data_IF_827171480877
#
_entry.id   IF_827171480877
#
_cell.length_a   1.000
_cell.length_b   1.000
_cell.length_c   1.000
_cell.angle_alpha   90.00
_cell.angle_beta   90.00
_cell.angle_gamma   90.00
#
_symmetry.space_group_name_H-M   'P 1'
#
loop_
_entity.id
_entity.type
_entity.pdbx_description
1 polymer ?
#
# COMPACT_ATOMS: atom_id res chain seq x y z
N UNK A 1 20.59 -8.86 27.33
CA UNK A 1 20.29 -8.20 25.65
C UNK A 1 18.90 -9.23 25.98
N UNK A 2 17.65 -8.78 25.77
CA UNK A 2 16.66 -9.59 25.69
C UNK A 2 16.11 -9.64 23.79
N UNK A 3 16.01 -11.10 23.58
CA UNK A 3 16.09 -11.34 21.77
C UNK A 3 15.18 -10.06 21.41
N UNK A 4 15.62 -10.07 19.91
CA UNK A 4 14.47 -8.71 19.43
C UNK A 4 13.14 -9.42 18.81
N UNK A 5 12.30 -9.46 19.12
CA UNK A 5 11.18 -9.85 18.90
C UNK A 5 11.12 -9.14 16.95
N UNK A 6 10.94 -10.13 16.18
CA UNK A 6 11.36 -9.64 15.14
C UNK A 6 9.84 -9.17 14.38
N UNK A 7 8.73 -9.49 15.25
CA UNK A 7 7.28 -9.79 15.13
C UNK A 7 6.96 -7.74 15.34
N UNK A 8 7.26 -7.27 16.26
CA UNK A 8 7.22 -5.74 16.58
C UNK A 8 7.80 -4.60 15.66
N UNK A 9 7.42 -3.57 15.27
CA UNK A 9 7.75 -2.32 14.53
C UNK A 9 8.43 -1.83 15.71
N UNK A 10 10.14 -1.64 15.39
CA UNK A 10 10.36 -0.69 15.89
C UNK A 10 11.50 0.43 16.06
N UNK A 11 11.00 1.60 16.42
CA UNK A 11 11.70 3.11 16.42
C UNK A 11 12.81 3.27 16.91
N UNK A 12 14.47 2.90 16.09
CA UNK A 12 16.13 2.40 16.04
C UNK A 12 17.01 3.86 16.94
N UNK A 13 15.91 4.92 16.97
CA UNK A 13 16.55 5.99 17.58
C UNK A 13 15.72 6.13 19.01
N UNK A 14 16.65 7.24 19.83
CA UNK A 14 16.17 7.58 21.05
C UNK A 14 14.52 8.46 20.87
N UNK A 15 14.15 8.24 21.71
CA UNK A 15 12.95 9.59 21.96
C UNK A 15 12.92 10.54 21.90
N UNK A 16 12.51 11.75 20.76
CA UNK A 16 12.47 13.07 20.75
C UNK A 16 11.78 13.82 22.35
N UNK A 17 12.67 14.20 23.14
CA UNK A 17 11.80 14.62 24.25
C UNK A 17 11.76 16.28 24.52
N UNK A 18 11.10 17.12 23.87
CA UNK A 18 10.19 18.36 23.53
C UNK A 18 10.27 18.74 22.48
N UNK A 19 9.37 19.59 22.55
CA UNK A 19 8.91 20.55 21.21
C UNK A 19 9.87 21.15 20.38
N UNK A 20 10.70 21.62 20.98
CA UNK A 20 12.23 22.16 20.28
C UNK A 20 12.85 21.11 19.91
N UNK A 21 13.31 20.33 20.35
CA UNK A 21 14.22 18.89 20.01
C UNK A 21 13.57 18.71 18.59
N UNK A 22 12.03 18.11 18.54
CA UNK A 22 11.08 17.75 17.50
C UNK A 22 11.73 18.50 16.14
N UNK A 23 11.46 20.21 16.57
CA UNK A 23 11.43 20.79 15.77
C UNK A 23 13.04 21.67 14.96
N UNK A 24 13.79 21.12 15.39
CA UNK A 24 15.61 21.04 15.09
C UNK A 24 15.54 19.98 14.20
N UNK A 25 14.82 18.66 14.56
CA UNK A 25 15.22 17.15 14.01
C UNK A 25 14.30 17.25 12.40
N UNK A 26 13.17 17.95 13.07
CA UNK A 26 12.15 18.23 11.54
C UNK A 26 12.82 19.44 10.80
N UNK A 27 13.66 20.27 11.24
CA UNK A 27 14.48 21.22 10.17
C UNK A 27 13.38 22.22 10.21
N UNK A 28 12.86 22.49 11.38
CA UNK A 28 11.43 23.79 11.00
C UNK A 28 11.71 24.39 12.39
N UNK A 29 11.47 25.58 12.36
CA UNK A 29 11.20 26.97 13.61
C UNK A 29 10.15 26.27 14.89
N UNK A 30 10.39 26.25 15.80
CA UNK A 30 9.17 26.47 16.61
C UNK A 30 8.18 26.63 16.46
N UNK A 31 7.80 28.34 15.89
CA UNK A 31 7.17 28.82 15.65
C UNK A 31 6.56 28.11 14.84
N UNK A 32 6.79 27.66 13.68
CA UNK A 32 6.50 27.30 12.39
C UNK A 32 5.95 25.70 12.75
N UNK A 33 6.45 24.86 13.42
CA UNK A 33 5.67 24.12 14.02
C UNK A 33 4.56 23.74 14.71
N UNK A 34 4.68 24.78 15.49
CA UNK A 34 3.36 24.95 16.43
C UNK A 34 2.44 25.87 15.50
N UNK A 35 2.39 26.51 14.42
CA UNK A 35 1.50 27.16 13.56
C UNK A 35 0.78 26.27 12.61
N UNK A 36 1.64 25.55 11.94
CA UNK A 36 1.63 24.63 11.18
C UNK A 36 0.26 23.12 12.08
N UNK A 37 0.82 22.51 13.07
CA UNK A 37 -0.17 22.06 13.78
C UNK A 37 -1.32 22.63 14.57
N UNK A 38 -1.29 24.16 14.74
CA UNK A 38 -2.40 24.43 15.22
C UNK A 38 -4.05 24.73 13.91
N UNK A 39 -3.17 25.03 12.28
CA UNK A 39 -4.18 24.83 11.24
C UNK A 39 -3.99 24.25 10.42
N UNK A 40 -3.17 22.33 10.64
CA UNK A 40 -3.23 21.82 10.03
C UNK A 40 -4.60 21.05 9.11
N UNK A 41 -5.72 21.19 9.86
CA UNK A 41 -6.76 20.84 9.53
C UNK A 41 -7.34 21.48 7.99
N UNK A 42 -7.20 23.01 8.26
CA UNK A 42 -7.18 23.48 7.22
C UNK A 42 -6.17 23.69 5.79
N UNK A 43 -5.00 23.27 6.20
CA UNK A 43 -4.15 23.00 5.16
C UNK A 43 -4.04 21.63 4.09
N UNK A 44 -5.24 21.22 3.72
CA UNK A 44 -5.82 19.80 2.84
C UNK A 44 -6.64 20.03 1.62
N UNK A 45 -6.29 19.79 0.95
CA UNK A 45 -7.55 19.98 -0.35
C UNK A 45 -8.05 18.69 -0.85
N UNK A 46 -9.21 18.55 0.00
CA UNK A 46 -10.26 17.23 -0.83
C UNK A 46 -9.91 16.78 -2.33
N UNK A 47 -9.84 15.99 -2.89
CA UNK A 47 -9.97 15.18 -4.29
C UNK A 47 -10.61 14.01 -4.09
N UNK A 48 -11.78 14.14 -4.99
CA UNK A 48 -12.65 13.41 -5.21
C UNK A 48 -11.97 12.17 -6.36
N UNK A 49 -12.22 10.85 -5.80
CA UNK A 49 -12.06 9.57 -7.10
C UNK A 49 -12.71 8.75 -7.47
N UNK A 50 -13.82 8.72 -8.70
CA UNK A 50 -14.69 7.96 -9.20
C UNK A 50 -13.90 6.34 -8.58
N UNK A 51 -14.82 5.61 -7.95
CA UNK A 51 -15.12 4.05 -7.77
C UNK A 51 -15.33 3.53 -8.67
N UNK A 52 -14.70 2.63 -9.25
CA UNK A 52 -14.66 1.52 -10.33
C UNK A 52 -16.25 1.22 -10.06
N UNK A 53 -16.87 0.73 -9.32
CA UNK A 53 -17.86 0.07 -8.62
C UNK A 53 -18.88 0.92 -8.59
N UNK A 54 -19.04 2.45 -8.42
CA UNK A 54 -19.56 3.28 -7.76
C UNK A 54 -19.10 4.05 -6.61
N UNK A 55 -19.56 5.25 -6.15
CA UNK A 55 -19.39 6.07 -5.07
C UNK A 55 -17.82 7.09 -5.58
N UNK A 56 -17.41 7.48 -4.41
CA UNK A 56 -16.20 8.33 -4.50
C UNK A 56 -15.14 7.87 -3.45
N UNK A 57 -14.31 7.87 -3.61
CA UNK A 57 -12.89 7.80 -2.59
C UNK A 57 -11.97 9.01 -2.56
N UNK A 58 -12.01 9.71 -1.26
CA UNK A 58 -11.90 10.84 -1.27
C UNK A 58 -10.14 10.57 -0.84
N UNK A 59 -9.32 11.70 -1.21
CA UNK A 59 -7.77 11.80 -1.46
C UNK A 59 -7.79 13.18 -0.87
N UNK A 60 -6.33 13.14 0.31
CA UNK A 60 -6.12 14.51 0.43
C UNK A 60 -4.98 14.99 0.03
N UNK A 61 -4.33 16.36 -0.39
CA UNK A 61 -3.54 16.83 -0.75
C UNK A 61 -2.94 18.34 0.35
N UNK A 62 -1.87 18.08 1.00
CA UNK A 62 -1.44 18.85 1.50
C UNK A 62 -1.23 20.24 1.20
N UNK A 63 -1.42 21.47 1.36
CA UNK A 63 -0.73 22.47 1.42
C UNK A 63 0.41 22.48 0.98
N UNK A 64 1.44 23.03 0.37
CA UNK A 64 3.06 23.21 0.44
C UNK A 64 3.59 23.29 1.13
N UNK A 65 3.33 24.42 2.51
CA UNK A 65 4.56 24.30 3.75
C UNK A 65 4.01 22.96 4.49
N UNK A 66 2.71 22.52 4.82
CA UNK A 66 2.54 21.36 5.25
C UNK A 66 2.74 19.92 5.11
N UNK A 67 3.07 20.05 3.52
CA UNK A 67 3.32 18.76 2.47
C UNK A 67 4.93 19.40 2.93
N UNK A 68 5.66 20.05 2.62
CA UNK A 68 6.87 19.71 3.31
C UNK A 68 7.15 19.27 4.58
N UNK A 69 6.98 19.78 5.58
CA UNK A 69 6.30 19.10 7.33
C UNK A 69 6.64 17.71 7.03
N UNK A 70 5.34 17.14 6.63
CA UNK A 70 4.77 15.98 6.08
C UNK A 70 5.80 15.04 5.70
N UNK A 71 6.64 15.64 4.55
CA UNK A 71 7.88 14.74 3.76
C UNK A 71 8.81 14.81 5.03
N UNK A 72 9.29 15.79 5.80
CA UNK A 72 10.39 15.50 6.67
C UNK A 72 10.09 14.76 7.93
N UNK A 73 8.76 14.61 8.53
CA UNK A 73 7.89 13.75 9.38
C UNK A 73 8.46 12.45 8.79
N UNK A 74 7.93 12.11 7.12
CA UNK A 74 7.94 10.50 7.09
C UNK A 74 9.74 10.61 6.31
N UNK A 75 10.28 10.97 6.37
CA UNK A 75 12.29 10.74 5.81
C UNK A 75 12.78 10.75 7.32
N UNK A 76 12.16 11.01 8.22
CA UNK A 76 13.07 11.07 9.58
C UNK A 76 12.55 10.88 10.33
N UNK A 77 11.40 10.47 10.77
CA UNK A 77 10.84 9.75 11.86
C UNK A 77 9.98 8.12 11.03
N UNK A 78 9.27 8.45 10.24
CA UNK A 78 8.38 7.35 9.87
C UNK A 78 9.49 6.15 8.88
N UNK A 79 10.72 6.59 8.01
CA UNK A 79 10.80 4.99 7.44
C UNK A 79 12.07 4.84 7.86
N UNK A 80 13.05 5.52 9.21
CA UNK A 80 13.67 4.61 9.40
C UNK A 80 13.41 3.51 10.78
N UNK A 81 11.91 3.58 10.57
CA UNK A 81 11.34 2.32 11.88
C UNK A 81 11.46 1.08 10.85
N UNK A 82 11.74 0.02 11.80
CA UNK A 82 12.09 -1.33 11.38
C UNK A 82 10.74 -1.86 11.06
N UNK A 83 10.27 -2.19 10.17
CA UNK A 83 9.00 -2.72 10.07
C UNK A 83 8.86 -4.43 9.83
N UNK A 84 8.21 -4.70 10.85
CA UNK A 84 8.51 -6.66 10.60
C UNK A 84 8.15 -7.12 9.05
N UNK A 85 8.25 -8.24 8.66
CA UNK A 85 8.68 -8.98 7.43
C UNK A 85 6.91 -8.86 6.77
N UNK A 86 6.26 -9.27 7.71
CA UNK A 86 4.64 -9.59 7.38
C UNK A 86 4.03 -8.21 7.04
N UNK A 87 4.77 -6.76 7.04
CA UNK A 87 3.90 -5.79 6.71
C UNK A 87 4.37 -5.32 5.40
N UNK A 88 3.27 -5.12 4.61
CA UNK A 88 3.95 -5.33 3.05
C UNK A 88 3.43 -3.68 2.22
N UNK A 89 3.56 -3.72 1.22
CA UNK A 89 3.06 -2.26 0.63
C UNK A 89 3.02 -1.18 1.44
N UNK A 90 3.78 -0.17 0.69
CA UNK A 90 4.31 1.64 0.88
C UNK A 90 4.71 2.04 1.74
N UNK A 91 5.97 0.84 2.19
CA UNK A 91 7.14 0.43 2.89
C UNK A 91 8.64 0.51 1.90
N UNK A 92 9.26 1.39 2.20
CA UNK A 92 10.34 1.83 1.10
C UNK A 92 11.52 0.88 2.35
N UNK A 93 12.35 0.31 1.79
CA UNK A 93 12.82 -1.44 2.38
C UNK A 93 13.73 -1.52 1.41
N UNK A 94 15.36 -0.88 1.04
CA UNK A 94 15.72 -1.16 0.36
C UNK A 94 16.79 -2.44 0.37
N UNK A 95 16.91 -3.21 1.40
CA UNK A 95 17.45 -4.52 1.00
C UNK A 95 16.31 -5.76 1.08
N UNK A 96 15.10 -5.58 1.31
CA UNK A 96 13.64 -6.26 1.22
C UNK A 96 12.78 -6.14 0.18
N UNK A 97 12.52 -6.02 -0.73
CA UNK A 97 11.50 -5.33 -1.54
C UNK A 97 10.28 -5.71 -0.78
N UNK A 98 9.35 -4.90 -0.72
CA UNK A 98 7.45 -4.43 -0.13
C UNK A 98 6.74 -4.44 -1.63
N UNK A 99 7.23 -5.00 -2.42
CA UNK A 99 6.54 -4.97 -3.50
C UNK A 99 5.03 -5.61 -3.90
N UNK A 100 3.90 -5.46 -4.75
CA UNK A 100 3.02 -6.66 -5.09
C UNK A 100 3.32 -8.25 -5.18
N UNK A 101 4.55 -8.03 -6.00
CA UNK A 101 4.80 -9.20 -6.39
C UNK A 101 5.41 -10.41 -4.92
N UNK A 102 6.08 -9.39 -4.15
CA UNK A 102 7.00 -9.67 -2.94
C UNK A 102 6.37 -10.36 -1.74
N UNK A 103 5.36 -9.55 -1.75
CA UNK A 103 3.81 -9.86 -1.07
C UNK A 103 2.87 -11.37 -0.99
N UNK A 104 2.99 -11.53 -2.52
CA UNK A 104 2.23 -12.75 -3.22
C UNK A 104 3.47 -13.58 -3.13
N UNK A 105 4.64 -13.42 -3.02
CA UNK A 105 5.53 -14.49 -3.46
C UNK A 105 5.50 -15.43 -1.54
N UNK A 106 5.07 -14.72 -1.06
CA UNK A 106 5.23 -15.82 0.66
C UNK A 106 4.25 -16.55 0.66
N UNK A 107 2.80 -16.01 -0.29
CA UNK A 107 2.00 -17.34 -0.31
C UNK A 107 2.30 -17.99 -1.00
N UNK A 108 3.13 -18.09 -2.15
CA UNK A 108 3.16 -18.94 -3.16
C UNK A 108 3.63 -20.27 -2.62
N UNK A 109 2.88 -21.01 -3.26
CA UNK A 109 2.61 -22.96 -2.96
C UNK A 109 1.50 -22.98 -1.81
N UNK A 110 1.25 -22.01 -1.41
CA UNK A 110 0.15 -23.00 -0.33
C UNK A 110 -1.14 -23.09 -0.58
N UNK A 111 -2.07 -24.12 -0.54
CA UNK A 111 -3.25 -24.42 -0.79
C UNK A 111 -4.54 -24.12 -0.50
N UNK A 112 -4.71 -23.42 1.15
CA UNK A 112 -5.69 -22.51 1.13
C UNK A 112 -5.61 -21.05 1.90
N UNK A 113 -6.33 -20.24 1.65
CA UNK A 113 -6.34 -18.78 1.33
C UNK A 113 -7.43 -18.09 2.31
N UNK A 114 -7.12 -17.18 3.14
CA UNK A 114 -8.30 -16.45 3.52
C UNK A 114 -7.79 -15.03 3.68
N UNK A 115 -8.53 -14.44 2.76
CA UNK A 115 -8.24 -12.84 2.36
C UNK A 115 -9.06 -11.89 2.71
N UNK A 116 -8.66 -10.75 3.60
CA UNK A 116 -9.89 -9.96 3.97
C UNK A 116 -9.17 -8.55 3.91
N UNK A 117 -10.34 -7.37 3.71
CA UNK A 117 -10.15 -6.29 3.57
C UNK A 117 -10.41 -5.16 4.66
N UNK A 118 -9.64 -4.05 5.16
CA UNK A 118 -10.05 -3.11 6.06
C UNK A 118 -11.14 -2.12 5.23
N UNK A 119 -12.12 -2.01 5.93
CA UNK A 119 -13.03 -1.14 5.75
C UNK A 119 -12.44 0.56 6.05
N UNK A 120 -12.89 0.87 4.53
CA UNK A 120 -11.94 2.60 4.64
C UNK A 120 -10.80 2.53 5.64
N UNK A 121 -9.65 1.77 5.69
CA UNK A 121 -8.74 1.93 6.25
C UNK A 121 -8.25 3.25 6.77
N UNK A 122 -7.89 3.97 5.91
CA UNK A 122 -7.03 5.11 6.57
C UNK A 122 -8.01 6.19 7.34
N UNK A 123 -9.22 5.89 6.43
CA UNK A 123 -10.00 6.68 7.14
C UNK A 123 -11.23 6.56 8.46
N UNK A 124 -10.53 5.08 9.20
CA UNK A 124 -11.21 4.56 9.87
C UNK A 124 -9.99 4.69 11.17
N UNK A 125 -8.77 5.04 10.76
CA UNK A 125 -7.89 5.45 12.31
C UNK A 125 -7.90 6.57 12.73
N UNK A 126 -8.12 6.31 13.47
CA UNK A 126 -8.10 7.71 14.81
C UNK A 126 -7.15 8.35 15.17
N UNK A 127 -7.34 9.78 15.68
CA UNK A 127 -6.20 10.32 15.81
C UNK A 127 -5.67 9.46 17.60
N UNK A 128 -6.47 8.91 18.37
CA UNK A 128 -6.51 8.45 19.20
C UNK A 128 -5.38 6.86 19.12
N UNK A 129 -5.30 6.26 17.86
CA UNK A 129 -4.44 5.59 17.78
C UNK A 129 -3.07 6.01 16.91
N UNK A 130 -3.06 7.14 16.27
CA UNK A 130 -2.43 7.53 15.96
C UNK A 130 -1.33 7.89 16.80
N UNK A 131 -1.98 9.38 17.67
CA UNK A 131 -1.58 9.66 19.43
C UNK A 131 -0.60 8.61 20.27
N UNK A 132 -1.22 7.67 20.51
CA UNK A 132 -0.67 6.19 21.10
C UNK A 132 0.33 5.77 20.69
N UNK A 133 0.56 4.92 19.25
CA UNK A 133 1.48 5.32 18.36
C UNK A 133 2.67 6.03 18.65
N UNK A 134 2.90 7.52 18.32
CA UNK A 134 3.88 8.38 18.84
C UNK A 134 4.08 8.41 19.92
N UNK A 135 3.37 7.69 21.33
CA UNK A 135 3.45 7.86 22.68
C UNK A 135 4.52 6.11 22.69
N UNK A 136 3.42 5.36 22.52
CA UNK A 136 4.23 3.96 22.86
C UNK A 136 5.03 3.36 22.04
N UNK A 137 4.60 3.58 21.02
CA UNK A 137 6.07 3.29 19.55
C UNK A 137 7.13 3.80 19.78
N UNK A 138 7.22 5.12 19.41
CA UNK A 138 8.02 5.79 19.05
C UNK A 138 8.44 6.08 20.55
N UNK A 139 7.92 6.20 21.98
CA UNK A 139 7.95 6.66 23.59
C UNK A 139 8.40 8.46 23.74
N UNK A 140 7.69 9.00 22.35
CA UNK A 140 7.46 10.06 22.25
C UNK A 140 6.35 10.71 23.69
N UNK A 141 7.12 12.32 23.93
CA UNK A 141 5.98 12.62 25.68
C UNK A 141 4.52 13.07 24.73
N UNK A 142 3.73 13.33 25.66
CA UNK A 142 2.50 13.74 25.31
C UNK A 142 2.41 15.24 24.45
N UNK A 143 3.19 15.69 24.49
CA UNK A 143 2.81 17.20 23.93
C UNK A 143 3.79 17.02 22.45
N UNK A 144 4.66 16.18 22.29
CA UNK A 144 5.55 16.04 21.10
C UNK A 144 4.43 15.28 20.42
N UNK A 145 4.20 14.19 20.94
CA UNK A 145 2.78 13.39 20.22
C UNK A 145 1.43 13.94 19.68
N UNK A 146 1.19 14.76 20.30
CA UNK A 146 0.15 15.61 20.15
C UNK A 146 0.39 16.62 18.96
N UNK A 147 1.26 17.19 18.54
CA UNK A 147 1.85 17.99 17.59
C UNK A 147 1.77 17.00 16.75
N UNK A 148 2.64 15.97 16.50
CA UNK A 148 2.71 15.14 15.29
C UNK A 148 1.15 14.69 15.05
N UNK A 149 0.09 14.46 15.53
CA UNK A 149 -1.06 13.55 15.70
C UNK A 149 -1.56 14.94 14.76
N UNK A 150 -1.73 16.15 15.28
CA UNK A 150 -2.22 17.31 14.66
C UNK A 150 -1.54 17.11 13.43
N UNK A 151 -0.53 17.66 12.39
CA UNK A 151 0.37 17.08 11.70
C UNK A 151 0.18 16.08 10.79
N UNK A 152 -0.48 15.19 10.74
CA UNK A 152 -0.41 13.73 10.30
C UNK A 152 -2.18 13.15 10.57
N UNK A 153 -3.01 14.13 10.79
CA UNK A 153 -4.55 13.57 10.81
C UNK A 153 -4.93 14.78 10.40
N UNK A 154 -6.28 14.62 9.97
CA UNK A 154 -7.35 15.92 9.34
C UNK A 154 -8.37 15.19 9.59
N UNK A 155 -9.28 16.35 10.08
CA UNK A 155 -11.37 15.82 10.61
C UNK A 155 -11.42 14.58 11.33
N UNK A 156 -10.74 14.33 12.13
CA UNK A 156 -10.15 12.60 12.53
C UNK A 156 -10.64 11.36 12.53
N UNK A 157 -9.28 11.45 10.82
CA UNK A 157 -9.11 10.65 10.49
C UNK A 157 -7.35 10.91 9.83
N UNK A 158 -6.76 9.41 9.41
CA UNK A 158 -5.70 9.84 8.95
C UNK A 158 -5.98 10.07 7.13
N UNK A 159 -5.40 11.03 6.35
CA UNK A 159 -5.87 11.61 5.35
C UNK A 159 -4.94 10.75 4.34
N UNK A 160 -5.84 10.08 3.50
CA UNK A 160 -5.34 8.93 2.51
C UNK A 160 -4.51 10.18 1.41
N UNK A 161 -3.31 10.07 0.66
CA UNK A 161 -3.04 10.62 -0.45
C UNK A 161 -1.56 11.67 0.65
N UNK A 162 -1.64 12.03 1.67
CA UNK A 162 -0.76 12.46 2.45
C UNK A 162 0.45 11.66 3.23
N UNK A 163 1.34 12.15 2.63
CA UNK A 163 3.08 11.68 2.58
C UNK A 163 3.23 11.07 3.90
N UNK A 164 2.97 10.90 5.12
CA UNK A 164 3.42 10.20 6.19
C UNK A 164 2.07 9.23 6.53
N UNK A 165 1.14 8.97 5.82
CA UNK A 165 -0.44 8.62 6.22
C UNK A 165 -0.05 7.14 5.78
N UNK A 166 0.45 6.72 4.75
CA UNK A 166 0.63 4.99 4.21
C UNK A 166 1.47 4.15 5.25
N UNK A 167 2.18 4.89 6.14
CA UNK A 167 3.17 4.58 7.11
C UNK A 167 2.77 4.54 8.12
N UNK A 168 1.91 5.35 8.61
CA UNK A 168 1.07 5.62 9.64
C UNK A 168 0.04 4.56 9.72
N UNK A 169 -0.82 4.17 8.61
CA UNK A 169 -1.70 3.22 8.35
C UNK A 169 -0.23 1.72 8.50
N UNK A 170 0.36 1.62 8.28
CA UNK A 170 0.86 0.27 8.49
C UNK A 170 1.39 0.01 9.76
N UNK A 171 1.37 0.97 10.71
CA UNK A 171 1.97 1.25 12.36
C UNK A 171 0.49 1.17 13.13
N UNK A 172 -0.32 1.45 12.31
CA UNK A 172 -1.91 1.26 13.20
C UNK A 172 -2.10 0.60 14.26
N UNK A 173 -1.97 -1.18 14.03
CA UNK A 173 -1.93 -2.34 14.48
C UNK A 173 -0.51 -2.52 15.34
N UNK A 174 0.05 -1.73 15.37
CA UNK A 174 1.84 -2.25 15.91
C UNK A 174 1.83 -3.16 17.10
N UNK A 175 0.82 -2.87 18.37
CA UNK A 175 0.65 -3.39 19.22
C UNK A 175 -0.65 -4.81 19.45
N UNK A 176 -1.21 -4.80 18.51
CA UNK A 176 -2.21 -6.06 18.60
C UNK A 176 -1.67 -7.34 17.78
N UNK A 177 -1.47 -6.33 16.26
CA UNK A 177 -1.09 -7.80 15.31
C UNK A 177 0.36 -8.59 15.46
N UNK A 178 0.71 -8.14 16.05
CA UNK A 178 2.50 -8.99 16.47
C UNK A 178 1.91 -10.32 17.02
N UNK A 179 1.20 -9.94 18.00
CA UNK A 179 0.74 -11.72 18.86
C UNK A 179 -0.09 -12.75 17.90
N UNK A 180 -1.06 -11.62 16.94
CA UNK A 180 -1.76 -12.54 16.13
C UNK A 180 -0.85 -13.42 15.04
N UNK A 181 -0.13 -12.57 14.21
CA UNK A 181 1.00 -12.96 13.65
C UNK A 181 1.50 -14.23 14.01
N UNK A 182 2.25 -14.21 15.93
CA UNK A 182 3.06 -15.21 16.33
C UNK A 182 2.12 -16.31 16.19
N UNK A 183 1.01 -16.06 16.66
CA UNK A 183 -0.25 -17.34 16.98
C UNK A 183 -0.49 -18.15 14.96
N UNK A 184 -0.51 -17.03 14.24
CA UNK A 184 -0.36 -17.90 12.80
C UNK A 184 1.04 -18.20 12.25
N UNK A 185 2.04 -17.55 12.83
CA UNK A 185 3.24 -18.65 12.52
C UNK A 185 3.45 -19.78 13.31
N UNK A 186 2.99 -19.85 14.47
CA UNK A 186 3.13 -21.51 15.54
C UNK A 186 2.26 -22.54 14.90
N UNK A 187 1.50 -21.85 14.29
CA UNK A 187 0.50 -22.90 13.44
C UNK A 187 1.14 -23.33 12.19
N UNK A 188 2.25 -22.82 11.71
CA UNK A 188 2.71 -22.99 10.38
C UNK A 188 2.02 -22.64 9.20
N UNK A 189 1.29 -21.62 9.70
CA UNK A 189 0.89 -20.54 8.82
C UNK A 189 1.65 -19.48 8.18
N UNK A 190 1.03 -18.47 6.87
CA UNK A 190 1.80 -17.15 6.71
C UNK A 190 0.84 -16.84 6.59
N UNK A 191 1.27 -15.07 7.20
CA UNK A 191 0.32 -14.02 7.07
C UNK A 191 1.11 -12.91 6.51
N UNK A 192 0.49 -11.66 5.95
CA UNK A 192 0.93 -10.56 5.57
C UNK A 192 0.10 -10.13 5.33
N UNK A 193 0.29 -8.06 5.57
CA UNK A 193 -0.74 -7.49 5.33
C UNK A 193 -0.06 -6.61 4.41
N UNK A 194 -0.97 -6.14 3.24
CA UNK A 194 -0.38 -5.13 2.41
C UNK A 194 -1.83 -4.29 2.22
N UNK A 195 -0.98 -2.97 3.54
CA UNK A 195 -1.76 -2.07 3.68
C UNK A 195 -3.30 -2.02 4.40
N UNK A 196 -4.06 -2.23 3.74
CA UNK A 196 -5.48 -2.85 3.73
C UNK A 196 -5.74 -4.62 3.45
N UNK A 197 -5.55 -4.76 2.67
CA UNK A 197 -5.52 -6.23 2.36
C UNK A 197 -4.69 -7.23 3.41
N UNK A 198 -5.56 -8.29 4.09
CA UNK A 198 -4.79 -8.82 4.84
C UNK A 198 -5.15 -10.70 3.97
N UNK A 199 -3.91 -11.37 4.15
CA UNK A 199 -4.07 -12.41 3.33
C UNK A 199 -3.25 -13.53 4.87
N UNK A 200 -4.12 -14.43 4.52
CA UNK A 200 -3.66 -15.81 5.41
C UNK A 200 -3.11 -16.76 4.80
N UNK A 201 -2.50 -17.65 4.93
CA UNK A 201 -2.35 -18.66 3.77
C UNK A 201 -2.22 -20.16 4.48
N UNK A 202 -2.15 -21.12 4.52
CA UNK A 202 -2.06 -22.15 4.87
C UNK A 202 -1.42 -23.42 3.89
N UNK A 203 -0.69 -24.58 4.38
CA UNK A 203 -0.23 -25.44 3.21
C UNK A 203 -1.27 -26.56 3.02
N UNK A 204 -2.19 -26.49 4.03
CA UNK A 204 -3.19 -27.68 4.02
C UNK A 204 -4.58 -27.24 4.07
N UNK A 205 -5.40 -28.17 3.63
CA UNK A 205 -6.92 -27.86 3.93
C UNK A 205 -6.97 -27.53 5.72
N UNK A 206 -8.02 -26.38 5.68
CA UNK A 206 -8.29 -26.32 7.43
C UNK A 206 -9.98 -26.56 7.92
N UNK A 207 -10.07 -26.88 8.50
CA UNK A 207 -11.48 -27.35 9.15
C UNK A 207 -12.76 -26.14 9.41
N UNK A 208 -13.67 -26.23 8.79
CA UNK A 208 -14.29 -25.27 9.40
C UNK A 208 -14.35 -24.15 10.84
N UNK A 209 -13.88 -25.07 11.96
CA UNK A 209 -13.48 -24.64 13.08
C UNK A 209 -12.28 -23.88 13.17
N UNK A 210 -11.04 -24.39 12.33
CA UNK A 210 -10.02 -23.60 12.46
C UNK A 210 -10.29 -21.84 11.68
N UNK A 211 -10.97 -22.47 10.27
CA UNK A 211 -11.29 -21.12 9.59
C UNK A 211 -12.01 -19.75 10.43
N UNK A 212 -13.13 -20.13 10.74
CA UNK A 212 -13.87 -19.99 11.67
C UNK A 212 -12.91 -19.06 13.28
N UNK A 213 -12.08 -19.51 13.85
CA UNK A 213 -11.24 -19.37 14.72
C UNK A 213 -10.10 -18.17 13.90
N UNK A 214 -9.74 -18.38 13.02
CA UNK A 214 -8.64 -17.42 13.05
C UNK A 214 -9.49 -16.20 12.62
N UNK A 215 -10.41 -16.07 11.65
CA UNK A 215 -11.31 -14.80 11.33
C UNK A 215 -11.99 -14.07 12.46
N UNK A 216 -12.06 -14.96 13.35
CA UNK A 216 -13.08 -13.80 14.76
C UNK A 216 -12.05 -13.73 15.05
N UNK A 217 -10.45 -14.32 15.55
CA UNK A 217 -9.23 -13.61 16.05
C UNK A 217 -9.01 -12.34 15.35
N UNK A 218 -9.16 -12.49 13.80
CA UNK A 218 -8.56 -11.60 12.94
C UNK A 218 -9.51 -10.31 13.18
N UNK A 219 -10.86 -10.62 13.59
CA UNK A 219 -11.94 -9.39 13.66
C UNK A 219 -12.08 -9.03 14.78
N UNK A 220 -11.70 -9.80 16.06
CA UNK A 220 -10.77 -8.96 17.10
C UNK A 220 -9.79 -7.97 17.36
N UNK A 221 -8.62 -8.74 16.68
CA UNK A 221 -7.86 -7.60 16.30
C UNK A 221 -7.82 -6.23 15.61
N UNK A 222 -8.88 -6.05 15.08
CA UNK A 222 -9.31 -4.99 13.91
C UNK A 222 -10.13 -4.41 14.63
N UNK A 223 -10.93 -4.92 15.62
CA UNK A 223 -12.10 -4.12 16.45
C UNK A 223 -11.27 -3.36 17.68
N UNK A 224 -10.08 -3.90 18.08
CA UNK A 224 -9.24 -3.38 19.34
C UNK A 224 -8.64 -2.06 18.80
N UNK A 225 -8.70 -1.67 17.93
CA UNK A 225 -8.19 -0.30 16.92
C UNK A 225 -9.23 -0.15 16.30
N UNK A 226 -10.31 0.11 16.55
CA UNK A 226 -12.00 0.51 15.65
C UNK A 226 -11.90 -0.04 14.34
N UNK A 227 -11.00 -0.42 14.15
CA UNK A 227 -11.50 -0.93 12.34
C UNK A 227 -12.18 -2.21 12.36
N UNK A 228 -12.67 -2.33 11.19
CA UNK A 228 -13.68 -3.24 10.65
C UNK A 228 -13.63 -3.79 9.21
N UNK A 229 -13.99 -5.32 9.28
CA UNK A 229 -13.63 -6.07 8.09
C UNK A 229 -14.44 -5.35 7.08
N UNK A 230 -14.17 -5.61 5.64
CA UNK A 230 -14.80 -5.58 4.71
C UNK A 230 -15.73 -6.70 4.12
N UNK A 231 -16.61 -6.78 5.24
CA UNK A 231 -17.45 -8.23 4.48
C UNK A 231 -17.52 -8.63 2.71
N UNK A 232 -17.81 -7.42 2.05
CA UNK A 232 -17.91 -8.32 0.25
C UNK A 232 -16.55 -8.61 0.19
N UNK A 233 -15.64 -8.14 0.60
CA UNK A 233 -14.33 -8.74 0.03
C UNK A 233 -13.82 -9.76 0.64
N UNK A 234 -14.37 -10.17 2.02
CA UNK A 234 -13.76 -12.04 2.31
C UNK A 234 -14.15 -12.81 1.15
N UNK A 235 -12.98 -13.44 1.55
CA UNK A 235 -12.63 -14.78 0.37
C UNK A 235 -11.48 -15.71 1.42
N UNK A 236 -12.08 -17.19 1.05
CA UNK A 236 -11.64 -18.47 1.52
C UNK A 236 -11.73 -19.02 0.38
N UNK A 237 -10.19 -19.52 0.21
CA UNK A 237 -10.54 -19.70 -1.53
C UNK A 237 -8.89 -21.13 -1.54
N UNK A 238 -9.21 -22.14 -1.79
CA UNK A 238 -8.11 -22.94 -2.30
C UNK A 238 -7.95 -23.15 -3.29
N UNK A 239 -6.33 -23.41 -3.26
CA UNK A 239 -5.30 -23.56 -4.67
C UNK A 239 -6.19 -24.40 -6.15
N UNK A 240 -6.07 -23.51 -7.38
CA UNK A 240 -6.98 -23.97 -8.21
C UNK A 240 -8.75 -23.53 -8.19
N UNK A 241 -8.62 -23.26 -7.01
CA UNK A 241 -10.69 -23.01 -6.81
C UNK A 241 -10.62 -21.91 -8.27
N UNK A 242 -11.77 -21.92 -8.50
CA UNK A 242 -12.32 -20.61 -9.62
C UNK A 242 -12.92 -19.21 -7.88
N UNK A 243 -12.54 -18.29 -8.18
CA UNK A 243 -12.96 -17.38 -6.93
C UNK A 243 -14.21 -16.36 -7.62
N UNK A 244 -14.70 -15.75 -7.03
CA UNK A 244 -15.65 -14.34 -7.80
C UNK A 244 -14.83 -13.59 -8.33
N UNK A 245 -13.59 -13.18 -8.56
CA UNK A 245 -12.20 -12.63 -9.08
C UNK A 245 -11.95 -13.32 -10.09
N UNK A 246 -12.65 -14.53 -10.24
CA UNK A 246 -11.97 -14.86 -11.66
C UNK A 246 -11.15 -16.52 -11.33
N UNK A 247 -10.29 -16.80 -12.15
CA UNK A 247 -9.96 -18.28 -12.27
C UNK A 247 -8.74 -18.17 -11.33
N UNK A 248 -8.48 -18.96 -10.16
CA UNK A 248 -7.67 -19.51 -9.24
C UNK A 248 -7.25 -18.08 -8.17
N UNK A 249 -7.02 -18.71 -7.20
CA UNK A 249 -6.02 -17.46 -5.83
C UNK A 249 -5.36 -16.23 -6.67
N UNK A 250 -5.41 -15.37 -6.08
CA UNK A 250 -4.44 -14.37 -6.18
C UNK A 250 -4.14 -13.46 -5.34
N UNK A 251 -2.73 -12.62 -4.85
CA UNK A 251 -2.48 -12.29 -3.85
C UNK A 251 -1.72 -10.88 -4.56
N UNK A 252 -2.43 -9.61 -3.91
CA UNK A 252 -1.70 -8.29 -4.89
C UNK A 252 -1.95 -8.51 -6.31
N UNK A 253 -2.73 -9.15 -6.90
CA UNK A 253 -3.16 -9.25 -7.99
C UNK A 253 -2.26 -10.30 -9.10
N UNK A 254 -1.41 -11.10 -8.30
CA UNK A 254 -0.50 -11.91 -8.71
C UNK A 254 -1.16 -14.11 -8.16
N UNK A 255 -0.95 -14.18 -9.42
CA UNK A 255 -1.42 -15.87 -9.15
C UNK A 255 -0.56 -16.49 -7.88
N UNK A 256 -0.33 -17.63 -7.41
CA UNK A 256 0.07 -17.82 -6.31
C UNK A 256 -0.04 -19.60 -6.52
N UNK A 257 -0.09 -20.05 -6.85
CA UNK A 257 -0.78 -21.79 -7.36
C UNK A 257 0.75 -22.38 -7.86
N UNK A 258 1.46 -21.13 -8.17
CA UNK A 258 2.86 -22.16 -8.68
C UNK A 258 3.85 -21.77 -7.26
N UNK A 259 5.24 -22.31 -7.60
CA UNK A 259 6.17 -22.33 -6.41
C UNK A 259 6.92 -20.87 -6.72
N UNK A 260 6.53 -19.81 -7.10
CA UNK A 260 6.47 -18.35 -7.20
C UNK A 260 5.56 -17.39 -7.63
N UNK A 261 4.72 -16.22 -7.12
CA UNK A 261 3.92 -15.58 -7.79
C UNK A 261 4.36 -15.08 -9.27
N UNK A 262 3.08 -15.11 -10.09
CA UNK A 262 3.14 -15.14 -11.55
C UNK A 262 1.85 -14.45 -11.82
N UNK A 263 1.90 -13.79 -13.48
CA UNK A 263 0.44 -12.84 -13.31
C UNK A 263 -0.09 -13.71 -14.04
N UNK A 264 -1.28 -14.40 -13.83
CA UNK A 264 -2.34 -15.31 -14.90
C UNK A 264 -2.03 -15.48 -16.13
N UNK A 265 -2.27 -16.63 -16.94
CA UNK A 265 -2.30 -16.94 -18.11
C UNK A 265 -3.62 -15.83 -18.87
N UNK A 266 -4.43 -15.59 -18.45
CA UNK A 266 -5.63 -15.01 -18.52
C UNK A 266 -5.34 -13.74 -18.69
N UNK A 267 -4.70 -12.85 -17.87
CA UNK A 267 -4.35 -11.62 -18.01
C UNK A 267 -2.75 -11.27 -18.63
N UNK A 268 -2.11 -12.34 -18.38
CA UNK A 268 -1.37 -11.99 -19.56
C UNK A 268 -1.67 -11.72 -21.14
N UNK A 269 -2.59 -12.48 -21.77
CA UNK A 269 -3.36 -13.29 -22.83
C UNK A 269 -4.19 -11.87 -23.54
N UNK A 270 -4.41 -10.95 -22.59
CA UNK A 270 -5.29 -9.78 -21.93
C UNK A 270 -4.35 -9.04 -22.56
N UNK A 271 -3.28 -8.78 -21.98
CA UNK A 271 -2.19 -7.65 -22.03
C UNK A 271 -1.73 -7.83 -23.47
N UNK A 272 -1.69 -8.93 -23.80
CA UNK A 272 -0.92 -8.86 -25.42
C UNK A 272 -1.70 -8.91 -26.23
N UNK A 273 -3.02 -8.80 -25.94
CA UNK A 273 -4.07 -8.53 -27.13
C UNK A 273 -3.82 -6.70 -26.83
N UNK A 274 -4.42 -6.20 -26.24
CA UNK A 274 -4.08 -4.45 -25.28
C UNK A 274 -3.13 -3.94 -26.44
N UNK A 275 -1.80 -4.64 -26.11
CA UNK A 275 -0.07 -4.36 -26.63
C UNK A 275 -0.74 -4.56 -28.25
N UNK A 276 -1.21 -5.96 -29.45
CA UNK A 276 -1.41 -5.31 -30.18
C UNK A 276 -2.44 -4.98 -30.88
N UNK A 277 -3.52 -4.18 -30.43
CA UNK A 277 -4.79 -3.31 -30.21
C UNK A 277 -3.80 -2.00 -30.76
N UNK A 278 -3.05 -1.47 -29.91
CA UNK A 278 -2.53 -0.49 -29.83
C UNK A 278 -1.53 -0.21 -30.99
N UNK A 279 -0.51 -1.22 -30.95
CA UNK A 279 -0.04 -1.33 -32.31
C UNK A 279 -0.66 -0.89 -33.66
N UNK A 280 -1.23 -1.74 -33.80
CA UNK A 280 -2.59 -1.65 -34.89
C UNK A 280 -2.96 0.03 -34.99
N UNK A 281 -3.53 0.20 -33.98
CA UNK A 281 -4.27 1.94 -33.65
C UNK A 281 -3.09 3.37 -34.24
N UNK A 282 -1.83 2.95 -33.46
CA UNK A 282 -1.15 3.85 -33.22
C UNK A 282 -0.74 3.92 -35.21
N UNK A 283 -0.71 2.72 -36.03
CA UNK A 283 -0.01 2.88 -37.14
C UNK A 283 -1.23 3.38 -38.19
N UNK A 284 -2.71 3.01 -37.78
CA UNK A 284 -3.64 3.46 -38.41
C UNK A 284 -4.13 4.54 -38.53
N UNK A 285 -4.55 5.17 -36.85
CA UNK A 285 -5.18 6.46 -36.21
C UNK A 285 -4.31 7.16 -36.38
N UNK A 286 -3.08 6.67 -35.88
CA UNK A 286 -2.22 8.18 -35.61
C UNK A 286 -2.46 8.65 -33.71
N UNK A 287 -1.98 9.16 -33.08
CA UNK A 287 -2.52 9.05 -32.23
C UNK A 287 -3.48 10.49 -31.20
N UNK A 288 -3.97 9.57 -29.76
CA UNK A 288 -5.22 9.91 -29.78
C UNK A 288 -4.92 10.51 -28.08
N UNK A 289 -5.53 11.40 -27.47
CA UNK A 289 -5.87 11.30 -25.94
C UNK A 289 -5.86 9.53 -25.26
N UNK A 290 -7.32 9.08 -26.01
CA UNK A 290 -7.89 7.67 -25.38
C UNK A 290 -6.49 6.63 -25.48
N UNK A 291 -5.64 6.44 -26.72
CA UNK A 291 -4.78 5.75 -27.04
C UNK A 291 -3.27 5.72 -26.42
N UNK A 292 -3.12 7.24 -25.95
CA UNK A 292 -1.90 7.44 -24.98
C UNK A 292 -2.51 7.24 -23.73
N UNK A 293 -3.51 6.88 -23.48
CA UNK A 293 -4.04 6.31 -21.76
C UNK A 293 -3.90 4.90 -21.83
N UNK A 294 -4.60 4.45 -22.86
CA UNK A 294 -4.53 2.80 -23.20
C UNK A 294 -3.25 2.14 -22.82
N UNK A 295 -2.49 3.51 -24.28
CA UNK A 295 -0.59 3.08 -23.57
C UNK A 295 -0.12 3.28 -22.28
N UNK A 296 -0.54 3.82 -21.58
CA UNK A 296 -0.11 4.15 -20.35
C UNK A 296 -0.46 2.81 -19.51
N UNK A 297 -1.63 2.53 -19.16
CA UNK A 297 -2.33 1.34 -18.65
C UNK A 297 -1.21 -0.06 -18.76
N UNK A 298 -1.49 -0.16 -20.44
CA UNK A 298 -0.72 -1.55 -21.12
C UNK A 298 0.59 -1.79 -20.42
N UNK A 299 1.34 -0.42 -20.52
CA UNK A 299 3.29 -0.14 -20.18
C UNK A 299 2.94 -0.70 -18.60
N UNK A 300 2.21 -0.45 -17.75
CA UNK A 300 2.23 -0.55 -16.37
C UNK A 300 1.89 -2.17 -16.35
N UNK A 301 0.85 -2.79 -16.92
CA UNK A 301 0.57 -4.23 -16.90
C UNK A 301 1.38 -4.74 -17.73
N UNK A 302 2.43 -4.44 -18.49
CA UNK A 302 3.37 -5.35 -18.90
C UNK A 302 4.39 -4.96 -18.41
N UNK A 303 5.21 -3.67 -17.79
CA UNK A 303 5.96 -3.87 -16.54
C UNK A 303 5.87 -4.95 -15.30
N UNK A 304 4.47 -5.16 -14.66
CA UNK A 304 4.03 -6.21 -13.80
C UNK A 304 4.81 -7.56 -14.45
N UNK A 305 4.00 -7.66 -15.79
CA UNK A 305 4.74 -9.12 -16.22
C UNK A 305 5.79 -9.60 -16.50
N UNK A 306 7.07 -8.30 -16.76
CA UNK A 306 8.08 -8.49 -16.60
C UNK A 306 8.87 -8.59 -15.69
N UNK A 307 8.29 -8.19 -14.37
CA UNK A 307 9.27 -8.26 -13.27
C UNK A 307 9.07 -9.29 -12.65
N UNK A 308 7.82 -9.74 -13.17
CA UNK A 308 7.73 -11.27 -13.09
C UNK A 308 8.64 -12.41 -13.26
N UNK A 309 9.68 -11.82 -13.86
CA UNK A 309 10.95 -12.88 -14.73
C UNK A 309 9.75 -14.04 -16.12
N UNK A 310 9.42 -12.83 -16.30
CA UNK A 310 8.56 -13.80 -17.92
C UNK A 310 8.99 -13.31 -19.14
N UNK A 311 9.93 -14.37 -19.76
CA UNK A 311 10.44 -13.49 -21.10
C UNK A 311 8.78 -13.27 -21.75
N UNK A 312 7.82 -13.11 -21.96
CA UNK A 312 6.85 -12.86 -22.14
C UNK A 312 6.48 -11.16 -21.98
N UNK A 313 6.79 -10.71 -21.22
CA UNK A 313 7.09 -9.79 -20.42
C UNK A 313 7.87 -8.75 -20.75
N UNK A 314 9.22 -9.38 -21.12
CA UNK A 314 10.21 -8.58 -21.59
C UNK A 314 9.61 -8.11 -23.37
N UNK A 315 9.22 -9.30 -24.39
CA UNK A 315 8.95 -9.06 -25.37
C UNK A 315 8.02 -7.94 -25.67
N UNK A 316 6.65 -7.79 -24.96
CA UNK A 316 5.88 -6.88 -24.72
C UNK A 316 6.46 -5.85 -24.81
N UNK A 317 7.08 -5.32 -23.66
CA UNK A 317 7.69 -4.24 -23.48
C UNK A 317 8.75 -3.63 -24.23
N UNK A 318 9.46 -4.39 -25.12
CA UNK A 318 10.42 -3.81 -26.59
C UNK A 318 9.15 -3.65 -27.52
N UNK A 319 8.05 -4.38 -27.68
CA UNK A 319 6.95 -3.90 -28.96
C UNK A 319 6.62 -2.73 -28.08
N UNK A 320 5.96 -2.20 -26.96
CA UNK A 320 5.40 -1.19 -26.52
C UNK A 320 6.60 -0.20 -27.05
N UNK A 321 8.16 -0.14 -26.78
CA UNK A 321 9.06 0.53 -26.37
C UNK A 321 9.08 0.76 -28.16
N UNK A 322 8.68 0.06 -29.22
CA UNK A 322 8.91 0.53 -30.73
C UNK A 322 7.54 1.93 -31.09
N UNK A 323 6.65 0.92 -30.73
CA UNK A 323 5.33 1.98 -31.14
C UNK A 323 5.37 3.28 -29.88
N UNK A 324 5.94 3.78 -28.99
CA UNK A 324 5.95 4.44 -27.93
C UNK A 324 6.05 5.66 -29.16
N UNK A 325 7.16 5.93 -29.94
CA UNK A 325 7.27 7.32 -30.63
C UNK A 325 5.99 7.76 -31.74
N UNK A 326 5.16 6.77 -31.76
CA UNK A 326 4.13 6.93 -32.59
C UNK A 326 2.83 7.27 -31.87
N UNK A 327 2.64 7.00 -30.52
CA UNK A 327 1.52 7.53 -29.60
C UNK A 327 2.31 8.98 -29.15
N UNK A 328 3.50 8.78 -28.78
CA UNK A 328 3.71 10.38 -28.05
C UNK A 328 4.86 10.81 -29.31
N UNK A 329 4.86 11.66 -30.19
CA UNK A 329 5.71 12.23 -31.40
C UNK A 329 6.26 13.54 -30.45
N UNK A 330 7.31 13.39 -30.28
CA UNK A 330 8.14 14.27 -30.20
C UNK A 330 7.58 15.56 -31.08
N UNK A 331 6.92 16.87 -30.01
CA UNK A 331 6.65 18.30 -30.68
C UNK A 331 8.00 18.73 -31.64
N UNK A 332 7.83 18.90 -32.59
CA UNK A 332 8.76 19.89 -33.63
C UNK A 332 8.34 21.34 -33.16
N UNK A 333 9.58 21.17 -32.64
CA UNK A 333 10.05 23.02 -32.06
C UNK A 333 9.87 24.03 -33.25
N UNK A 334 9.04 23.64 -34.66
CA UNK A 334 8.97 24.69 -35.34
C UNK A 334 7.94 25.01 -35.39
N UNK A 335 6.93 25.10 -34.54
CA UNK A 335 5.43 25.61 -34.79
C UNK A 335 5.44 27.05 -33.61
N UNK A 336 5.94 27.03 -33.19
CA UNK A 336 6.21 28.35 -31.71
C UNK A 336 6.67 29.69 -32.92
N UNK A 337 7.08 29.80 -33.75
CA UNK A 337 7.26 31.03 -34.84
C UNK A 337 6.53 31.21 -36.11
N UNK A 338 5.19 30.72 -36.30
CA UNK A 338 4.26 31.31 -36.81
C UNK A 338 3.20 31.73 -36.61
N UNK A 339 3.31 33.03 -35.94
CA UNK A 339 1.61 33.80 -35.66
C UNK A 339 2.07 35.02 -35.39
#
# INVERSE_FOLDING_TARGET
>A
MRERDPLIPRYPYRSIGSIEALASHLRVSRRDLNRLAENASRLYRANPIPKKGGGVRWTYDAHPPLKRLQGSIKERLLLPVEYPAYLQGSIRDPDTPREPQANADLHAGNFLFIQEDVAGFFGAISPCVVNDMWRRLFGFPANVAEILTRLTTHEGLVPEGAKPSSYIANLALWDVEPQFVMDIHTRGFVYSRYVDDVVISAPRNLSSQEKTEIVRRLYGMFAAKGLRPKRQKHSIAKKGQATARGRGVTVTGYATSGGRAAVSKAERNRVRTSVRQIEIEARTRGTSPELKARFQSASSRVGRIARAGSAQGERLRQRLAEVKPSVFPKSSRRDIYRT
#
